data_IF_058076347023
#
_entry.id   IF_058076347023
#
_cell.length_a   1.000
_cell.length_b   1.000
_cell.length_c   1.000
_cell.angle_alpha   90.00
_cell.angle_beta   90.00
_cell.angle_gamma   90.00
#
_symmetry.space_group_name_H-M   'P 1'
#
loop_
_entity.id
_entity.type
_entity.pdbx_description
1 polymer ?
#
# COMPACT_ATOMS: atom_id res chain seq x y z
N UNK A 1 13.67 27.17 -18.45
CA UNK A 1 12.94 26.10 -18.96
C UNK A 1 13.72 25.12 -19.36
N UNK A 2 14.06 25.13 -20.80
CA UNK A 2 14.78 24.26 -21.71
C UNK A 2 15.68 23.80 -21.12
N UNK A 3 17.18 24.11 -20.30
CA UNK A 3 18.02 23.94 -18.94
C UNK A 3 17.58 22.90 -18.15
N UNK A 4 16.57 23.06 -17.54
CA UNK A 4 16.03 22.34 -16.89
C UNK A 4 15.43 20.60 -17.14
N UNK A 5 14.68 21.28 -18.23
CA UNK A 5 13.67 19.91 -19.00
C UNK A 5 15.45 18.66 -19.79
N UNK A 6 15.89 19.34 -19.93
CA UNK A 6 17.03 18.69 -20.74
C UNK A 6 17.98 17.63 -19.23
N UNK A 7 18.18 18.03 -18.05
CA UNK A 7 18.88 17.74 -16.77
C UNK A 7 17.87 16.54 -16.59
N UNK A 8 16.76 17.14 -16.50
CA UNK A 8 15.44 16.20 -16.27
C UNK A 8 16.01 14.35 -17.27
N UNK A 9 15.38 14.76 -18.44
CA UNK A 9 15.37 13.76 -19.13
C UNK A 9 17.28 13.12 -19.27
N UNK A 10 18.08 13.53 -19.25
CA UNK A 10 19.21 13.13 -19.12
C UNK A 10 19.21 12.18 -17.81
N UNK A 11 18.56 12.64 -16.48
CA UNK A 11 19.00 11.98 -15.36
C UNK A 11 17.70 10.83 -15.72
N UNK A 12 16.60 10.99 -15.89
CA UNK A 12 15.66 10.07 -16.75
C UNK A 12 16.05 8.76 -16.88
N UNK A 13 17.03 9.19 -18.27
CA UNK A 13 17.21 8.19 -18.71
C UNK A 13 18.72 7.59 -18.47
N UNK A 14 19.22 8.24 -17.74
CA UNK A 14 20.55 7.47 -16.75
C UNK A 14 19.55 6.51 -15.79
N UNK A 15 18.78 6.58 -15.16
CA UNK A 15 17.98 5.93 -13.99
C UNK A 15 17.61 4.79 -15.12
N UNK A 16 16.94 5.02 -15.73
CA UNK A 16 15.90 3.97 -16.65
C UNK A 16 17.13 3.15 -17.16
N UNK A 17 18.18 3.37 -17.53
CA UNK A 17 18.95 2.38 -18.30
C UNK A 17 20.19 1.33 -17.35
N UNK A 18 19.79 1.75 -15.76
CA UNK A 18 20.64 1.19 -15.47
C UNK A 18 20.12 0.12 -14.69
N UNK A 19 21.02 -0.84 -14.48
CA UNK A 19 20.13 -2.15 -13.93
C UNK A 19 19.51 -2.08 -12.69
N UNK A 20 19.68 -1.05 -11.63
CA UNK A 20 18.96 -0.94 -10.22
C UNK A 20 17.68 -0.79 -11.07
N UNK A 21 17.58 -0.40 -11.67
CA UNK A 21 16.00 0.01 -12.20
C UNK A 21 15.11 -1.16 -12.39
N UNK A 22 15.52 -1.78 -13.54
CA UNK A 22 15.13 -3.51 -14.01
C UNK A 22 14.72 -3.98 -12.99
N UNK A 23 15.98 -4.39 -12.21
CA UNK A 23 15.76 -5.50 -11.17
C UNK A 23 14.91 -4.46 -9.87
N UNK A 24 14.62 -3.45 -9.34
CA UNK A 24 13.81 -2.68 -8.68
C UNK A 24 12.12 -2.66 -9.46
N UNK A 25 12.39 -2.67 -10.53
CA UNK A 25 10.92 -2.66 -11.21
C UNK A 25 10.50 -4.16 -11.12
N UNK A 26 11.04 -5.27 -11.75
CA UNK A 26 10.75 -6.41 -11.82
C UNK A 26 10.30 -7.34 -10.33
N UNK A 27 11.38 -6.77 -9.21
CA UNK A 27 10.88 -6.91 -7.89
C UNK A 27 10.38 -6.55 -7.36
N UNK A 28 9.35 -5.19 -7.62
CA UNK A 28 8.58 -4.36 -6.64
C UNK A 28 7.21 -4.74 -7.40
N UNK A 29 7.54 -4.66 -8.80
CA UNK A 29 5.77 -5.75 -9.60
C UNK A 29 5.75 -7.11 -9.55
N UNK A 30 6.23 -7.99 -9.28
CA UNK A 30 6.31 -8.96 -9.14
C UNK A 30 5.91 -9.48 -7.06
N UNK A 31 6.67 -8.97 -6.31
CA UNK A 31 6.07 -8.44 -4.28
C UNK A 31 4.78 -8.13 -4.92
N UNK A 32 4.52 -7.24 -5.61
CA UNK A 32 2.53 -6.53 -5.47
C UNK A 32 1.72 -7.52 -5.87
N UNK A 33 2.16 -8.36 -7.36
CA UNK A 33 1.28 -9.18 -7.85
C UNK A 33 0.74 -10.16 -6.81
N UNK A 34 2.11 -11.17 -6.28
CA UNK A 34 1.76 -11.84 -5.02
C UNK A 34 1.15 -11.16 -3.98
N UNK A 35 1.14 -10.22 -3.30
CA UNK A 35 0.56 -9.67 -2.19
C UNK A 35 -1.13 -8.85 -2.52
N UNK A 36 -0.78 -8.90 -3.86
CA UNK A 36 -2.40 -8.76 -4.08
C UNK A 36 -3.30 -9.69 -4.75
N UNK A 37 -3.02 -11.05 -5.28
CA UNK A 37 -3.19 -12.16 -5.40
C UNK A 37 -3.43 -12.86 -3.81
N UNK A 38 -2.75 -13.34 -2.97
CA UNK A 38 -2.74 -13.36 -1.55
C UNK A 38 -4.17 -12.38 -0.74
N UNK A 39 -4.51 -11.75 -0.81
CA UNK A 39 -5.64 -10.45 -0.29
C UNK A 39 -6.74 -10.69 -1.12
N UNK A 40 -6.56 -11.28 -2.53
CA UNK A 40 -7.73 -11.06 -3.11
C UNK A 40 -8.53 -12.67 -2.77
N UNK A 41 -8.04 -13.55 -2.33
CA UNK A 41 -8.20 -14.78 -1.80
C UNK A 41 -8.92 -14.56 -0.09
N UNK A 42 -7.82 -13.81 0.74
CA UNK A 42 -8.68 -13.72 1.89
C UNK A 42 -10.13 -12.97 1.72
N UNK A 43 -10.05 -11.64 1.44
CA UNK A 43 -10.85 -11.40 0.86
C UNK A 43 -12.07 -12.22 0.18
N UNK A 44 -11.67 -12.75 -0.62
CA UNK A 44 -13.69 -13.83 -0.85
C UNK A 44 -13.52 -14.79 -0.16
N UNK A 45 -12.55 -15.37 0.97
CA UNK A 45 -12.69 -16.32 2.40
C UNK A 45 -13.50 -15.30 3.22
N UNK A 46 -13.45 -14.13 3.69
CA UNK A 46 -13.84 -12.87 4.65
C UNK A 46 -14.95 -13.14 4.30
N UNK A 47 -15.40 -12.74 2.99
CA UNK A 47 -17.02 -12.14 2.74
C UNK A 47 -17.91 -13.00 2.81
N UNK A 48 -17.24 -14.37 1.93
CA UNK A 48 -17.79 -15.89 2.04
C UNK A 48 -18.43 -16.06 3.91
N UNK A 49 -17.81 -15.71 4.80
CA UNK A 49 -17.63 -15.94 6.22
C UNK A 49 -18.76 -15.11 6.81
N UNK A 50 -19.01 -13.57 6.22
CA UNK A 50 -19.79 -12.60 6.57
C UNK A 50 -21.07 -13.19 6.21
N UNK A 51 -21.39 -13.82 4.98
CA UNK A 51 -22.42 -13.93 3.98
C UNK A 51 -23.40 -15.11 4.61
N UNK A 52 -22.24 -16.38 5.52
CA UNK A 52 -22.80 -17.47 6.36
C UNK A 52 -23.03 -16.55 7.78
N UNK A 53 -22.64 -15.61 8.32
CA UNK A 53 -22.71 -15.38 9.64
C UNK A 53 -24.06 -14.53 9.64
N UNK A 54 -24.33 -13.65 8.68
CA UNK A 54 -25.53 -12.94 8.36
C UNK A 54 -26.91 -13.96 8.02
N UNK A 55 -26.13 -15.24 7.37
CA UNK A 55 -27.38 -15.80 7.04
C UNK A 55 -27.88 -16.71 8.64
N UNK A 56 -26.99 -17.03 9.16
CA UNK A 56 -26.77 -17.88 10.61
C UNK A 56 -27.76 -16.82 11.57
N UNK A 57 -27.34 -15.37 11.79
CA UNK A 57 -27.74 -14.29 12.83
C UNK A 57 -29.61 -14.54 12.37
N UNK A 58 -29.89 -14.34 11.38
CA UNK A 58 -31.09 -14.06 10.22
C UNK A 58 -32.03 -15.52 10.60
N UNK A 59 -31.34 -16.48 10.73
CA UNK A 59 -32.12 -17.64 10.72
C UNK A 59 -32.17 -17.75 12.58
N UNK A 60 -31.32 -17.07 13.49
CA UNK A 60 -31.62 -17.44 15.01
C UNK A 60 -32.09 -16.19 15.72
N UNK A 61 -32.74 -14.62 14.26
CA UNK A 61 -33.87 -14.22 14.64
C UNK A 61 -35.04 -14.56 14.90
N UNK A 62 -35.19 -15.70 13.25
CA UNK A 62 -36.36 -16.04 13.32
C UNK A 62 -36.98 -16.80 14.64
N UNK A 63 -36.27 -17.74 15.22
CA UNK A 63 -36.13 -18.52 16.30
C UNK A 63 -36.53 -17.98 17.77
N UNK A 64 -36.54 -16.62 17.98
CA UNK A 64 -36.67 -15.64 18.93
C UNK A 64 -38.06 -15.62 19.53
N UNK A 65 -38.43 -16.78 20.62
CA UNK A 65 -40.04 -16.32 20.38
C UNK A 65 -39.93 -16.28 21.77
N UNK A 66 -38.66 -15.29 22.77
CA UNK A 66 -39.02 -14.92 23.72
C UNK A 66 -38.01 -13.38 23.72
N UNK A 67 -38.38 -12.01 24.21
CA UNK A 67 -37.85 -10.95 24.52
C UNK A 67 -36.54 -10.95 25.53
N UNK A 68 -36.46 -12.02 25.99
CA UNK A 68 -35.36 -12.33 27.16
C UNK A 68 -34.15 -12.77 26.20
N UNK A 69 -34.50 -13.24 25.28
CA UNK A 69 -33.37 -14.12 24.69
C UNK A 69 -33.07 -13.96 23.16
N UNK A 70 -33.51 -12.31 23.08
CA UNK A 70 -33.04 -12.01 21.71
C UNK A 70 -31.34 -11.22 21.92
N UNK A 71 -30.54 -11.32 21.34
CA UNK A 71 -28.96 -11.21 21.51
C UNK A 71 -28.64 -11.05 19.84
N UNK A 72 -28.99 -10.29 19.21
CA UNK A 72 -28.35 -9.50 18.14
C UNK A 72 -26.98 -9.80 17.96
N UNK A 73 -26.75 -9.83 16.70
CA UNK A 73 -25.17 -10.16 16.39
C UNK A 73 -24.94 -9.13 15.29
N UNK A 74 -24.47 -8.13 15.68
CA UNK A 74 -23.80 -7.25 14.45
C UNK A 74 -22.33 -7.82 13.51
N UNK A 75 -22.70 -7.70 12.30
CA UNK A 75 -21.51 -8.42 11.35
C UNK A 75 -21.01 -6.88 10.56
N UNK A 76 -19.80 -6.76 10.52
CA UNK A 76 -19.08 -5.80 9.86
C UNK A 76 -18.92 -6.10 8.52
N UNK A 77 -19.45 -5.69 7.23
CA UNK A 77 -19.05 -5.76 5.74
C UNK A 77 -17.87 -5.65 5.35
N UNK A 78 -16.65 -6.59 5.07
CA UNK A 78 -15.22 -6.89 4.81
C UNK A 78 -15.63 -5.15 3.65
N UNK A 79 -14.23 -4.26 4.07
CA UNK A 79 -14.42 -3.34 2.44
C UNK A 79 -13.86 -4.18 1.49
N UNK A 80 -13.91 -3.58 0.20
CA UNK A 80 -13.18 -4.41 -1.31
C UNK A 80 -11.69 -3.48 -1.42
N UNK A 81 -11.72 -2.29 -0.39
CA UNK A 81 -9.85 -1.44 -0.51
C UNK A 81 -9.46 -2.20 0.35
N UNK A 82 -9.56 -3.01 1.27
CA UNK A 82 -8.14 -4.57 2.25
C UNK A 82 -7.74 -5.04 1.38
N UNK A 83 -7.94 -4.82 -0.34
CA UNK A 83 -7.46 -5.49 -1.02
C UNK A 83 -5.68 -4.67 -1.18
N UNK A 84 -5.83 -3.52 -1.25
CA UNK A 84 -4.97 -3.02 -1.15
C UNK A 84 -4.02 -2.14 0.17
N UNK A 85 -4.93 -2.41 0.95
CA UNK A 85 -3.97 -1.86 1.85
C UNK A 85 -5.62 -2.47 3.53
N UNK A 86 -5.25 -3.37 4.40
CA UNK A 86 -5.83 -4.08 5.45
C UNK A 86 -6.07 -3.29 6.51
N UNK A 87 -5.23 -1.85 6.87
CA UNK A 87 -5.16 -1.15 7.40
C UNK A 87 -5.75 -1.51 9.10
N UNK A 88 -7.30 -0.51 9.26
CA UNK A 88 -7.33 -0.89 10.86
C UNK A 88 -8.52 -2.25 10.63
N UNK A 89 -8.49 -2.91 9.55
CA UNK A 89 -9.44 -4.60 9.12
C UNK A 89 -9.17 -5.25 10.33
N UNK A 90 -7.97 -5.25 10.50
CA UNK A 90 -7.37 -6.29 11.57
C UNK A 90 -7.22 -6.35 12.76
N UNK A 91 -7.46 -5.21 13.16
CA UNK A 91 -7.74 -4.61 14.48
C UNK A 91 -9.43 -4.49 15.12
N UNK A 92 -10.67 -4.29 14.10
CA UNK A 92 -11.44 -3.98 14.64
C UNK A 92 -12.58 -5.36 14.94
N UNK A 93 -13.29 -5.57 15.90
CA UNK A 93 -13.93 -6.63 16.42
C UNK A 93 -15.11 -6.79 14.78
N UNK A 94 -15.01 -8.16 14.56
CA UNK A 94 -15.76 -8.59 12.95
C UNK A 94 -17.45 -8.39 13.50
N UNK A 95 -17.66 -8.89 14.84
CA UNK A 95 -18.95 -9.15 15.29
C UNK A 95 -18.95 -8.99 16.50
N UNK A 96 -19.73 -8.04 16.90
CA UNK A 96 -20.36 -7.13 17.88
C UNK A 96 -21.60 -7.57 18.62
N UNK A 97 -22.03 -8.26 19.52
CA UNK A 97 -23.13 -8.72 20.17
C UNK A 97 -24.01 -7.57 20.78
N UNK A 98 -25.09 -7.32 21.11
CA UNK A 98 -25.57 -6.40 21.75
C UNK A 98 -26.82 -7.49 22.62
N UNK A 99 -26.24 -7.17 23.40
CA UNK A 99 -27.22 -7.81 24.58
C UNK A 99 -28.33 -6.55 25.66
N UNK A 100 -28.86 -6.96 25.75
CA UNK A 100 -30.28 -6.13 26.50
C UNK A 100 -29.65 -5.62 27.70
N UNK A 101 -29.67 -4.50 28.49
CA UNK A 101 -29.20 -4.31 29.88
C UNK A 101 -27.69 -4.48 30.07
N UNK A 102 -26.97 -4.95 29.08
CA UNK A 102 -25.50 -4.91 29.14
C UNK A 102 -24.79 -3.90 28.57
N UNK A 103 -24.12 -2.52 29.23
CA UNK A 103 -23.21 -1.66 28.53
C UNK A 103 -22.21 -2.04 27.16
N UNK A 104 -22.27 -2.42 25.89
CA UNK A 104 -21.25 -2.29 24.97
C UNK A 104 -19.90 -2.41 25.18
N UNK A 105 -19.46 -3.38 25.92
CA UNK A 105 -18.20 -2.38 26.56
C UNK A 105 -17.27 -2.86 24.75
N UNK A 106 -16.29 -2.10 24.85
CA UNK A 106 -15.45 -2.29 23.74
C UNK A 106 -14.54 -3.14 24.29
N UNK A 107 -14.24 -4.38 24.40
CA UNK A 107 -12.88 -4.67 24.92
C UNK A 107 -12.10 -4.36 23.76
N UNK A 108 -10.94 -3.62 24.38
CA UNK A 108 -9.81 -2.93 22.63
C UNK A 108 -8.96 -4.60 23.06
N UNK A 109 -8.96 -5.09 21.59
CA UNK A 109 -7.84 -6.08 21.45
C UNK A 109 -6.52 -5.45 21.61
N UNK A 110 -5.78 -5.54 22.94
CA UNK A 110 -4.29 -5.00 23.11
C UNK A 110 -3.96 -6.47 23.56
N UNK A 111 -3.14 -7.06 22.93
CA UNK A 111 -2.40 -8.13 23.50
C UNK A 111 -2.22 -8.34 25.43
N UNK A 112 -3.09 -7.93 26.01
CA UNK A 112 -2.75 -7.99 27.47
C UNK A 112 -3.85 -9.05 28.09
N UNK A 113 -4.68 -9.64 27.69
CA UNK A 113 -5.92 -10.67 28.18
C UNK A 113 -7.01 -10.49 27.74
N UNK A 114 -7.57 -9.49 26.31
CA UNK A 114 -8.47 -9.57 25.99
C UNK A 114 -8.59 -10.96 24.76
N UNK A 115 -10.23 -11.55 24.47
CA UNK A 115 -10.48 -12.81 24.29
C UNK A 115 -10.17 -12.07 22.14
N UNK A 116 -9.61 -13.13 21.64
CA UNK A 116 -9.77 -12.29 20.56
C UNK A 116 -10.89 -12.66 19.69
N UNK A 117 -11.46 -11.39 19.28
CA UNK A 117 -12.52 -11.37 18.54
C UNK A 117 -12.66 -12.04 17.13
N UNK A 118 -12.79 -13.24 17.16
CA UNK A 118 -12.72 -14.57 16.35
C UNK A 118 -12.76 -13.88 14.67
N UNK A 119 -11.06 -14.30 14.31
CA UNK A 119 -11.14 -14.09 13.51
C UNK A 119 -11.66 -14.94 11.89
N UNK A 120 -13.02 -15.25 12.09
CA UNK A 120 -13.20 -16.50 10.52
C UNK A 120 -12.66 -16.20 9.65
N UNK A 121 -11.69 -16.47 9.02
CA UNK A 121 -11.01 -16.27 7.67
C UNK A 121 -9.75 -17.04 7.48
N UNK A 122 -9.36 -17.19 8.85
CA UNK A 122 -7.49 -17.83 8.96
C UNK A 122 -7.56 -18.36 9.36
N UNK A 123 -8.17 -20.05 9.64
CA UNK A 123 -7.39 -20.92 10.27
C UNK A 123 -6.25 -21.79 10.20
N UNK A 124 -5.42 -20.93 9.79
CA UNK A 124 -3.89 -21.07 9.28
C UNK A 124 -2.82 -19.92 10.05
N UNK A 125 -2.22 -20.17 11.36
CA UNK A 125 -1.43 -19.42 11.59
C UNK A 125 0.05 -18.91 10.87
N UNK A 126 0.10 -19.81 9.67
CA UNK A 126 1.26 -19.38 8.49
C UNK A 126 0.54 -18.04 7.69
N UNK A 127 -0.91 -18.14 6.99
CA UNK A 127 -1.26 -17.85 5.96
C UNK A 127 -1.45 -15.81 6.93
N UNK A 128 -1.95 -16.14 7.93
CA UNK A 128 -1.60 -14.56 8.89
C UNK A 128 -0.69 -14.01 8.86
N UNK A 129 0.46 -14.53 8.20
CA UNK A 129 1.32 -13.85 8.77
C UNK A 129 1.87 -12.91 7.45
N UNK A 130 1.54 -13.53 6.03
CA UNK A 130 1.30 -13.10 4.84
C UNK A 130 0.08 -12.23 4.35
N UNK A 131 -1.23 -12.37 5.23
CA UNK A 131 -2.21 -11.19 5.02
C UNK A 131 -2.10 -10.56 5.39
N UNK A 132 -1.01 -10.14 6.07
CA UNK A 132 -0.05 -8.50 6.85
C UNK A 132 0.88 -8.09 5.96
N UNK A 133 1.39 -8.59 4.75
CA UNK A 133 1.87 -7.96 3.68
C UNK A 133 0.63 -7.52 2.32
N UNK A 134 0.67 -5.92 2.45
CA UNK A 134 -0.03 -5.44 1.90
C UNK A 134 0.46 -4.52 0.45
N UNK A 135 -0.01 -4.01 -0.23
CA UNK A 135 0.50 -3.10 -1.07
C UNK A 135 1.27 -1.96 -0.51
N UNK A 136 0.73 -1.69 0.44
CA UNK A 136 1.39 -0.34 0.96
C UNK A 136 2.63 -0.60 2.18
N UNK A 137 2.86 -1.95 2.27
CA UNK A 137 3.98 -2.42 2.82
C UNK A 137 5.06 -2.96 2.34
N UNK A 138 4.58 -3.32 0.75
CA UNK A 138 5.80 -3.66 -0.25
C UNK A 138 6.27 -2.12 0.02
N UNK A 139 5.41 -1.11 -0.78
CA UNK A 139 5.84 0.43 -1.30
C UNK A 139 6.80 0.80 -0.24
N UNK A 140 6.34 0.82 1.16
CA UNK A 140 6.68 1.49 2.55
C UNK A 140 8.47 0.80 2.34
N UNK A 141 8.94 -0.55 2.12
CA UNK A 141 9.94 -1.49 2.28
C UNK A 141 10.88 -0.80 0.25
N UNK A 142 10.41 -1.69 -0.77
CA UNK A 142 10.60 -1.49 -1.81
C UNK A 142 11.17 -0.59 -2.42
N UNK A 143 10.33 0.36 -2.16
CA UNK A 143 10.04 1.73 -3.09
C UNK A 143 10.90 2.58 -2.09
N UNK A 144 10.79 2.73 -0.77
CA UNK A 144 12.17 3.58 0.09
C UNK A 144 13.49 3.39 -0.18
N UNK A 145 13.57 1.62 -0.49
CA UNK A 145 15.02 1.12 -0.45
C UNK A 145 15.62 1.64 -2.23
N UNK A 146 14.57 1.64 -3.28
CA UNK A 146 14.55 2.22 -4.06
C UNK A 146 15.21 3.52 -4.14
N UNK A 147 14.58 4.18 -3.53
CA UNK A 147 14.31 5.55 -3.53
C UNK A 147 15.94 6.30 -3.23
N UNK A 148 16.38 6.03 -2.06
CA UNK A 148 17.51 5.88 -1.62
C UNK A 148 18.90 5.33 -2.59
N UNK A 149 18.67 4.09 -2.87
CA UNK A 149 19.60 3.42 -3.74
C UNK A 149 19.66 4.27 -5.43
N UNK A 150 18.84 5.19 -5.61
CA UNK A 150 18.82 5.88 -6.76
C UNK A 150 19.61 7.44 -6.56
N UNK A 151 19.49 7.82 -5.35
CA UNK A 151 20.06 9.00 -4.88
C UNK A 151 21.18 8.96 -4.53
N UNK A 152 21.55 7.61 -3.98
CA UNK A 152 23.32 8.15 -2.96
C UNK A 152 24.15 8.21 -3.56
N UNK A 153 23.91 8.13 -5.20
CA UNK A 153 24.96 7.94 -6.51
C UNK A 153 25.04 9.60 -7.31
N UNK A 154 23.57 9.98 -7.07
CA UNK A 154 23.04 11.14 -7.98
C UNK A 154 24.62 12.06 -7.93
N UNK A 155 25.16 12.48 -6.83
CA UNK A 155 25.83 14.00 -6.72
C UNK A 155 27.55 13.26 -6.56
N UNK A 156 27.51 12.54 -5.44
CA UNK A 156 28.52 11.71 -5.11
C UNK A 156 29.28 11.05 -6.73
N UNK A 157 28.62 10.32 -7.44
CA UNK A 157 28.45 9.85 -8.71
C UNK A 157 29.57 10.62 -9.78
N UNK A 158 28.47 11.64 -9.90
CA UNK A 158 29.00 12.70 -11.11
C UNK A 158 30.06 13.53 -10.20
N UNK A 159 30.63 13.63 -9.11
CA UNK A 159 31.47 14.21 -8.71
C UNK A 159 32.89 13.33 -8.83
N UNK A 160 32.95 11.94 -8.66
CA UNK A 160 34.18 11.03 -9.03
C UNK A 160 34.11 11.27 -10.73
N UNK A 161 32.89 11.29 -11.24
CA UNK A 161 33.08 10.58 -12.68
C UNK A 161 33.86 12.13 -13.38
N UNK A 162 34.19 13.43 -12.34
CA UNK A 162 34.27 14.57 -12.82
C UNK A 162 33.36 15.14 -14.09
N UNK A 163 32.07 14.94 -14.03
CA UNK A 163 31.24 15.33 -14.61
C UNK A 163 30.29 16.55 -14.42
N UNK A 164 30.14 16.56 -12.90
CA UNK A 164 29.48 17.28 -12.25
C UNK A 164 30.73 18.73 -12.58
N UNK A 165 32.29 18.88 -12.68
CA UNK A 165 32.86 20.14 -12.69
C UNK A 165 32.58 20.69 -14.26
N UNK A 166 32.26 19.79 -14.82
CA UNK A 166 31.80 19.77 -16.50
C UNK A 166 30.75 20.75 -16.33
N UNK A 167 29.38 20.51 -16.07
CA UNK A 167 27.90 20.59 -15.73
C UNK A 167 28.25 22.18 -14.90
N UNK A 168 28.81 22.27 -14.26
CA UNK A 168 29.79 23.59 -13.32
C UNK A 168 30.13 24.79 -14.55
N UNK A 169 30.71 24.21 -15.10
CA UNK A 169 31.30 25.38 -16.33
C UNK A 169 30.89 26.15 -17.18
N UNK A 170 29.03 25.47 -17.35
CA UNK A 170 28.19 26.34 -18.27
C UNK A 170 27.58 26.94 -17.18
N UNK A 171 27.00 28.14 -17.57
CA UNK A 171 26.06 29.31 -17.02
C UNK A 171 25.01 28.53 -16.69
N UNK A 172 24.87 27.40 -15.45
CA UNK A 172 23.72 26.98 -15.19
C UNK A 172 23.83 27.17 -14.03
N UNK A 173 22.38 28.15 -13.02
CA UNK A 173 22.56 27.99 -11.51
C UNK A 173 22.51 26.41 -11.09
N UNK A 174 22.97 26.79 -9.49
CA UNK A 174 23.32 25.43 -9.08
C UNK A 174 21.91 24.80 -8.49
N UNK A 175 21.15 25.81 -8.03
CA UNK A 175 19.65 24.71 -7.80
C UNK A 175 18.50 24.37 -8.63
N UNK A 176 18.70 25.09 -10.08
CA UNK A 176 18.28 23.95 -11.30
C UNK A 176 19.15 22.64 -11.33
N UNK A 177 20.12 22.48 -11.20
CA UNK A 177 20.71 21.34 -11.25
C UNK A 177 20.25 20.34 -9.66
N UNK A 178 19.99 20.87 -8.87
CA UNK A 178 19.41 20.01 -7.80
C UNK A 178 18.07 19.73 -7.79
N UNK A 179 17.27 20.66 -8.42
CA UNK A 179 15.96 20.54 -8.58
C UNK A 179 16.07 19.68 -9.75
N UNK A 180 16.60 19.61 -11.12
CA UNK A 180 16.74 18.68 -12.19
C UNK A 180 17.07 17.21 -12.04
N UNK A 181 17.78 17.01 -11.35
CA UNK A 181 17.98 15.61 -10.18
C UNK A 181 17.23 15.24 -9.72
N UNK A 182 16.44 15.82 -8.92
CA UNK A 182 15.01 15.57 -7.78
C UNK A 182 14.13 14.92 -9.11
N UNK A 183 13.67 16.05 -9.70
CA UNK A 183 12.79 15.70 -10.46
C UNK A 183 12.67 15.04 -11.56
N UNK A 184 14.06 14.49 -11.95
CA UNK A 184 14.71 13.77 -12.72
C UNK A 184 14.17 12.04 -12.37
N UNK A 185 14.72 12.36 -10.58
CA UNK A 185 14.97 11.02 -10.19
C UNK A 185 13.53 10.43 -9.82
N UNK A 186 12.61 11.15 -9.38
CA UNK A 186 11.35 11.14 -9.13
C UNK A 186 10.44 10.83 -10.25
N UNK A 187 11.06 11.11 -11.21
CA UNK A 187 10.29 10.77 -12.85
C UNK A 187 10.79 9.50 -13.29
N UNK A 188 11.74 8.77 -12.80
CA UNK A 188 12.18 7.64 -12.65
C UNK A 188 11.55 6.40 -11.98
N UNK A 189 11.29 6.67 -10.79
CA UNK A 189 10.28 6.25 -9.49
C UNK A 189 8.97 5.93 -10.14
N UNK A 190 8.31 7.29 -10.62
CA UNK A 190 6.99 7.15 -11.19
C UNK A 190 6.08 6.06 -11.80
N UNK A 191 6.99 5.51 -12.58
CA UNK A 191 6.58 4.24 -13.59
C UNK A 191 6.72 3.18 -12.55
N UNK A 192 7.51 3.23 -11.66
CA UNK A 192 7.22 1.68 -11.12
C UNK A 192 6.25 1.55 -10.00
N UNK A 193 5.85 3.13 -9.64
CA UNK A 193 4.38 3.05 -8.60
C UNK A 193 3.23 3.21 -9.69
N UNK A 194 3.50 3.61 -10.39
CA UNK A 194 2.13 3.88 -11.75
C UNK A 194 1.95 2.15 -12.03
N UNK A 195 2.53 1.06 -12.47
CA UNK A 195 2.84 0.02 -13.09
C UNK A 195 2.38 -1.07 -12.06
N UNK A 196 2.84 -0.89 -11.09
CA UNK A 196 2.55 -1.43 -9.32
C UNK A 196 1.32 -1.65 -9.74
N UNK A 197 0.70 -0.17 -8.98
CA UNK A 197 -0.54 -0.12 -8.91
C UNK A 197 -1.67 -0.58 -10.05
N UNK A 198 -1.19 -0.49 -11.37
CA UNK A 198 -2.12 -0.93 -12.80
C UNK A 198 -2.29 -2.27 -11.97
N UNK A 199 -1.08 -3.45 -11.96
CA UNK A 199 -1.37 -4.35 -11.95
C UNK A 199 -2.11 -4.59 -10.40
N UNK A 200 -1.64 -4.50 -9.71
CA UNK A 200 -2.69 -4.86 -8.51
C UNK A 200 -4.14 -4.30 -8.81
N UNK A 201 -5.00 -3.36 -9.61
CA UNK A 201 -5.96 -3.02 -10.11
C UNK A 201 -6.48 -4.12 -11.43
N UNK A 202 -5.66 -4.30 -12.03
CA UNK A 202 -6.04 -5.27 -13.04
C UNK A 202 -6.59 -6.60 -12.17
N UNK A 203 -5.21 -7.45 -10.92
CA UNK A 203 -5.83 -8.48 -10.19
C UNK A 203 -6.90 -8.64 -9.10
N UNK A 204 -7.47 -7.36 -8.68
CA UNK A 204 -8.24 -6.86 -7.96
C UNK A 204 -9.46 -6.86 -9.18
N UNK A 205 -10.01 -6.21 -9.92
CA UNK A 205 -10.90 -6.20 -10.92
C UNK A 205 -11.16 -7.48 -11.48
N UNK A 206 -10.08 -8.52 -11.89
CA UNK A 206 -10.45 -9.89 -12.30
C UNK A 206 -11.26 -10.77 -10.94
N UNK A 207 -11.14 -10.52 -9.70
CA UNK A 207 -12.17 -11.41 -8.80
C UNK A 207 -13.46 -10.17 -9.03
N UNK A 208 -14.55 -11.34 -9.29
CA UNK A 208 -16.12 -10.74 -9.28
C UNK A 208 -16.63 -10.29 -8.04
N UNK A 209 -15.77 -10.43 -7.16
CA UNK A 209 -16.52 -9.92 -5.55
C UNK A 209 -16.20 -8.51 -5.20
N UNK A 210 -15.26 -8.24 -6.00
CA UNK A 210 -15.29 -6.52 -5.75
C UNK A 210 -16.35 -5.66 -6.78
N UNK A 211 -17.45 -4.75 -5.60
CA UNK A 211 -17.66 -3.88 -6.29
C UNK A 211 -17.28 -2.56 -5.85
N UNK A 212 -16.25 -1.67 -6.66
CA UNK A 212 -15.47 -0.88 -6.57
C UNK A 212 -16.87 0.88 -6.83
N UNK A 213 -17.06 1.51 -5.60
CA UNK A 213 -17.81 2.79 -5.70
C UNK A 213 -16.79 3.55 -6.24
N UNK A 214 -17.85 5.06 -6.64
CA UNK A 214 -17.19 6.10 -6.92
C UNK A 214 -16.24 6.66 -5.89
N UNK A 215 -16.31 6.39 -5.00
CA UNK A 215 -15.89 6.50 -3.51
C UNK A 215 -14.23 5.80 -3.60
N UNK A 216 -14.60 4.92 -3.77
CA UNK A 216 -13.10 3.74 -4.06
C UNK A 216 -12.03 4.35 -4.99
N UNK A 217 -12.98 4.84 -6.02
CA UNK A 217 -11.34 5.59 -6.96
C UNK A 217 -10.20 6.93 -6.10
N UNK A 218 -11.61 7.51 -5.31
CA UNK A 218 -10.94 8.39 -4.73
C UNK A 218 -9.99 8.28 -3.63
N UNK A 219 -9.82 6.87 -3.16
CA UNK A 219 -9.19 6.53 -2.36
C UNK A 219 -7.82 5.87 -2.96
N UNK A 220 -8.26 5.52 -4.27
CA UNK A 220 -6.63 4.64 -4.83
C UNK A 220 -5.98 5.59 -5.23
N UNK A 221 -6.48 6.69 -5.59
CA UNK A 221 -5.86 7.92 -6.27
C UNK A 221 -5.16 8.37 -4.56
N UNK A 222 -5.73 8.85 -4.04
CA UNK A 222 -5.05 9.30 -2.79
C UNK A 222 -3.89 8.23 -1.70
N UNK A 223 -4.36 6.87 -2.15
CA UNK A 223 -2.93 5.62 -2.19
C UNK A 223 -1.69 6.64 -2.71
N UNK A 224 -2.13 6.42 -4.04
CA UNK A 224 -0.82 7.21 -5.10
C UNK A 224 -0.41 7.89 -4.68
N UNK A 225 -1.18 9.12 -4.48
CA UNK A 225 -0.56 10.27 -4.06
C UNK A 225 0.19 11.01 -3.21
N UNK A 226 -0.15 9.64 -1.96
CA UNK A 226 0.73 9.50 -0.24
C UNK A 226 1.98 8.74 -0.96
N UNK A 227 1.52 7.20 -1.63
CA UNK A 227 2.65 6.46 -1.65
C UNK A 227 4.09 7.72 -2.91
N UNK A 228 3.81 8.39 -3.44
CA UNK A 228 4.72 9.28 -3.99
C UNK A 228 5.70 10.77 -3.10
N UNK A 229 4.28 11.26 -2.37
CA UNK A 229 4.97 11.83 -1.16
C UNK A 229 6.05 11.38 -0.23
N UNK A 230 5.59 10.03 -0.15
CA UNK A 230 6.69 9.51 0.84
C UNK A 230 7.68 8.75 -0.12
N UNK A 231 7.76 8.34 -1.22
CA UNK A 231 8.71 7.96 -1.77
C UNK A 231 10.00 9.51 -2.27
N UNK A 232 8.84 10.81 -2.28
CA UNK A 232 9.53 11.96 -2.32
C UNK A 232 10.34 12.20 -1.35
N UNK A 233 10.10 12.37 0.04
CA UNK A 233 10.75 12.18 1.32
C UNK A 233 11.72 11.80 1.04
N UNK A 234 11.78 9.99 1.14
CA UNK A 234 12.83 8.97 1.15
C UNK A 234 14.58 9.67 0.11
N UNK A 235 13.76 9.69 -1.04
CA UNK A 235 14.64 10.09 -2.54
C UNK A 235 15.23 11.22 -1.82
N UNK A 236 14.60 12.81 -1.16
CA UNK A 236 15.26 13.98 -0.84
C UNK A 236 16.13 13.74 0.10
N UNK A 237 16.17 12.68 1.36
CA UNK A 237 16.67 12.11 2.71
C UNK A 237 17.97 11.15 1.39
N UNK A 238 17.79 10.19 0.81
CA UNK A 238 19.26 9.82 -0.13
C UNK A 238 20.03 10.89 -1.06
N UNK A 239 19.37 12.27 -1.11
CA UNK A 239 19.92 13.12 -1.96
C UNK A 239 20.72 14.05 -1.01
N UNK A 240 20.23 14.40 0.19
CA UNK A 240 21.07 14.95 1.11
C UNK A 240 22.29 13.99 1.67
N UNK A 241 22.25 12.20 1.66
CA UNK A 241 23.38 11.94 2.33
C UNK A 241 24.39 11.82 0.65
N UNK A 242 23.89 11.85 -0.33
CA UNK A 242 24.66 12.03 -1.52
C UNK A 242 25.91 13.11 -1.89
N UNK A 243 25.88 14.22 -0.75
CA UNK A 243 25.98 15.86 -1.28
C UNK A 243 27.47 15.73 -0.34
#
# INVERSE_FOLDING_TARGET
MRALWLIIQREFVSNVLTSRFMIGFIVCLLSTAVAVFVQVDDYEKRLAGYNTAVREAEFEAQKWELYSKIKPKAHRKPSPLSIFNVGTENFGANTVTVELAKPVFFEPSFPIGGTPAQKRGSDNPFLEMFLTVDVVFIFKIVLSALAILFAYNTISGEREDGTLKLVLSNSIPRDTIVLGKYLGGMLSLFPIVLMSLIVALIIALSSRVTAFDRNAIAHIVLIFAVSLLYISTWYLLGLLLSI
#
